data_IF_083311323960
#
_entry.id   IF_083311323960
#
_cell.length_a   1.000
_cell.length_b   1.000
_cell.length_c   1.000
_cell.angle_alpha   90.00
_cell.angle_beta   90.00
_cell.angle_gamma   90.00
#
_symmetry.space_group_name_H-M   'P 1'
#
loop_
_entity.id
_entity.type
_entity.pdbx_description
1 polymer ?
#
# COMPACT_ATOMS: atom_id res chain seq x y z
N UNK A 1 -2.25 -15.30 28.65
CA UNK A 1 -1.88 -16.63 27.60
C UNK A 1 -0.97 -15.52 26.65
N UNK A 2 0.23 -15.90 27.68
CA UNK A 2 1.72 -15.37 27.54
C UNK A 2 2.57 -16.61 26.14
N UNK A 3 1.98 -16.86 24.76
CA UNK A 3 2.68 -17.43 23.82
C UNK A 3 4.09 -17.52 23.47
N UNK A 4 5.19 -18.63 24.35
CA UNK A 4 6.31 -17.85 23.84
C UNK A 4 7.42 -18.11 22.46
N UNK A 5 7.77 -17.76 21.97
CA UNK A 5 8.25 -17.42 20.72
C UNK A 5 9.55 -18.51 20.93
N UNK A 6 9.13 -19.92 20.29
CA UNK A 6 10.43 -20.59 20.07
C UNK A 6 10.68 -20.52 18.94
N UNK A 7 12.15 -20.74 19.01
CA UNK A 7 13.07 -20.83 17.47
C UNK A 7 12.79 -20.69 16.43
N UNK A 8 13.01 -20.30 15.51
CA UNK A 8 13.38 -21.16 13.95
C UNK A 8 12.17 -21.85 13.28
N UNK A 9 10.83 -21.52 13.20
CA UNK A 9 10.35 -21.67 12.03
C UNK A 9 8.50 -22.08 11.86
N UNK A 10 8.32 -21.44 12.82
CA UNK A 10 6.91 -21.61 13.47
C UNK A 10 6.66 -20.07 13.88
N UNK A 11 6.25 -19.33 13.16
CA UNK A 11 5.27 -18.10 13.29
C UNK A 11 4.63 -18.62 12.06
N UNK A 12 3.20 -18.94 12.60
CA UNK A 12 2.18 -19.34 11.56
C UNK A 12 1.44 -18.37 11.09
N UNK A 13 2.34 -18.02 9.94
CA UNK A 13 1.91 -16.88 9.06
C UNK A 13 1.55 -17.21 7.74
N UNK A 14 0.20 -17.19 7.46
CA UNK A 14 -0.35 -17.22 5.78
C UNK A 14 0.56 -16.20 5.02
N UNK A 15 0.57 -16.71 4.10
CA UNK A 15 1.66 -15.84 2.75
C UNK A 15 0.35 -15.79 1.52
N UNK A 16 -0.41 -14.50 2.27
CA UNK A 16 -1.32 -14.21 0.59
C UNK A 16 0.13 -14.29 -0.35
N UNK A 17 0.77 -14.50 -1.36
CA UNK A 17 1.48 -14.54 -2.66
C UNK A 17 0.72 -13.99 -3.73
N UNK A 18 0.43 -12.94 -3.51
CA UNK A 18 -0.06 -12.28 -5.16
C UNK A 18 1.45 -12.38 -5.81
N UNK A 19 1.46 -13.58 -6.96
CA UNK A 19 2.12 -13.76 -7.98
C UNK A 19 1.79 -13.13 -9.05
N UNK A 20 2.41 -12.04 -9.51
CA UNK A 20 2.84 -11.40 -10.97
C UNK A 20 3.60 -12.07 -11.30
N UNK A 21 3.38 -12.97 -12.11
CA UNK A 21 3.87 -14.33 -13.00
C UNK A 21 5.21 -13.34 -13.98
N UNK A 22 6.33 -13.12 -13.57
CA UNK A 22 7.34 -12.44 -14.68
C UNK A 22 7.90 -13.80 -15.25
N UNK A 23 7.24 -13.97 -16.19
CA UNK A 23 7.89 -14.58 -17.53
C UNK A 23 8.90 -14.18 -18.10
N UNK A 24 9.91 -14.93 -18.11
CA UNK A 24 11.67 -14.61 -18.33
C UNK A 24 11.24 -14.23 -20.05
N UNK A 25 11.73 -13.13 -20.48
CA UNK A 25 11.92 -12.59 -22.03
C UNK A 25 13.58 -12.98 -22.13
N UNK A 26 13.89 -14.12 -23.15
CA UNK A 26 14.72 -14.51 -23.73
C UNK A 26 16.07 -13.76 -24.30
N UNK A 27 17.25 -13.64 -24.05
CA UNK A 27 18.62 -12.56 -24.32
C UNK A 27 18.63 -12.36 -25.76
N UNK A 28 18.94 -10.92 -25.98
CA UNK A 28 19.85 -10.45 -27.23
C UNK A 28 20.58 -9.10 -26.40
N UNK A 29 21.84 -9.41 -26.44
CA UNK A 29 22.67 -10.13 -27.23
C UNK A 29 23.70 -9.15 -28.38
N UNK A 30 23.81 -7.80 -27.72
CA UNK A 30 25.26 -7.06 -28.33
C UNK A 30 26.20 -6.84 -27.24
N UNK A 31 27.09 -7.45 -28.11
CA UNK A 31 28.42 -6.73 -27.74
C UNK A 31 28.84 -5.95 -28.49
N UNK A 32 30.35 -5.00 -28.22
CA UNK A 32 31.02 -4.17 -28.74
C UNK A 32 30.73 -2.93 -28.37
N UNK A 33 31.27 -1.81 -28.39
CA UNK A 33 33.33 -1.90 -27.79
C UNK A 33 33.06 -0.31 -27.17
N UNK A 34 34.29 -0.11 -26.95
CA UNK A 34 35.55 0.65 -26.54
C UNK A 34 35.52 1.89 -25.94
N UNK A 35 36.27 1.96 -24.80
CA UNK A 35 37.01 2.95 -24.43
C UNK A 35 37.09 4.53 -24.40
N UNK A 36 36.91 5.53 -23.49
CA UNK A 36 37.77 6.61 -23.29
C UNK A 36 39.20 6.99 -24.18
N UNK A 37 39.60 8.75 -23.63
CA UNK A 37 38.83 9.58 -23.03
C UNK A 37 39.68 10.84 -23.10
N UNK A 38 39.34 11.97 -22.42
CA UNK A 38 39.78 13.36 -22.08
C UNK A 38 40.25 14.35 -23.28
N UNK A 39 40.05 15.14 -22.84
CA UNK A 39 40.61 16.62 -23.15
C UNK A 39 40.14 18.20 -22.77
N UNK A 40 40.10 19.00 -21.93
CA UNK A 40 40.14 20.44 -21.40
C UNK A 40 40.56 21.13 -22.64
N UNK A 41 40.03 22.31 -22.54
CA UNK A 41 40.22 23.73 -22.74
C UNK A 41 39.46 24.84 -22.94
N UNK A 42 38.74 25.67 -22.48
CA UNK A 42 39.14 27.12 -22.22
C UNK A 42 38.99 28.31 -23.25
N UNK A 43 38.52 29.19 -22.94
CA UNK A 43 38.95 30.45 -23.08
C UNK A 43 37.57 30.68 -23.88
N UNK A 44 36.95 32.03 -23.19
CA UNK A 44 36.49 33.23 -23.52
C UNK A 44 36.70 34.02 -25.03
N UNK A 45 36.00 34.41 -25.36
CA UNK A 45 35.68 35.90 -25.79
C UNK A 45 34.45 36.51 -26.08
N UNK A 46 34.30 37.47 -25.13
CA UNK A 46 33.19 38.20 -25.34
C UNK A 46 33.30 39.14 -26.52
N UNK A 47 32.12 39.28 -27.40
CA UNK A 47 31.73 40.11 -28.04
C UNK A 47 30.22 40.38 -29.10
N UNK A 48 29.78 41.73 -28.55
CA UNK A 48 28.46 42.18 -28.86
C UNK A 48 27.54 41.81 -30.08
N UNK A 49 26.49 41.37 -30.11
CA UNK A 49 25.30 41.72 -31.23
C UNK A 49 24.12 42.29 -30.89
N UNK A 50 24.01 43.53 -31.89
CA UNK A 50 23.24 44.19 -32.12
C UNK A 50 21.61 43.48 -32.13
N UNK A 51 20.81 44.27 -31.49
CA UNK A 51 19.49 43.68 -31.68
C UNK A 51 18.87 44.22 -33.06
N UNK A 52 18.09 43.13 -33.58
CA UNK A 52 17.21 43.49 -34.48
C UNK A 52 15.85 43.06 -34.11
N UNK A 53 14.77 43.90 -34.31
CA UNK A 53 13.41 43.70 -34.18
C UNK A 53 12.89 42.69 -35.27
N UNK A 54 12.77 41.39 -34.17
CA UNK A 54 11.87 40.57 -34.33
C UNK A 54 10.63 40.17 -34.32
N UNK A 55 9.27 40.92 -34.44
CA UNK A 55 7.66 40.60 -34.22
C UNK A 55 7.84 39.09 -34.00
N UNK A 56 7.20 38.50 -33.52
CA UNK A 56 6.89 37.09 -32.68
C UNK A 56 5.18 36.58 -31.57
N UNK A 57 4.48 36.61 -32.19
CA UNK A 57 3.35 36.59 -31.07
C UNK A 57 3.05 34.63 -31.95
N UNK A 58 2.28 34.02 -30.91
CA UNK A 58 2.82 33.38 -29.76
C UNK A 58 2.67 32.03 -30.48
N UNK A 59 3.57 31.00 -30.16
CA UNK A 59 3.66 29.42 -30.01
C UNK A 59 2.34 29.49 -29.06
N UNK A 60 0.70 29.07 -29.67
CA UNK A 60 0.02 27.69 -28.75
C UNK A 60 0.89 26.54 -27.35
N UNK A 61 0.73 26.85 -26.97
CA UNK A 61 0.96 25.79 -25.68
C UNK A 61 -0.15 25.18 -25.92
N UNK A 62 -0.45 24.21 -26.43
CA UNK A 62 -1.69 23.14 -25.75
C UNK A 62 -1.34 22.85 -24.93
N UNK A 63 -2.03 22.75 -23.99
CA UNK A 63 -1.38 21.96 -22.52
C UNK A 63 -1.75 20.90 -22.56
N UNK A 64 -0.37 20.01 -22.05
CA UNK A 64 0.33 18.73 -22.14
C UNK A 64 -0.69 18.18 -20.68
N UNK A 65 -1.74 17.64 -20.77
CA UNK A 65 -2.46 16.61 -19.32
C UNK A 65 -1.79 15.88 -19.09
N UNK A 66 -1.44 15.22 -17.88
CA UNK A 66 -0.31 14.38 -17.47
C UNK A 66 -1.48 13.74 -17.31
N UNK A 67 -1.53 12.19 -18.51
CA UNK A 67 -2.67 11.34 -18.35
C UNK A 67 -1.82 10.43 -16.74
N UNK A 68 -2.68 10.12 -16.00
CA UNK A 68 -2.42 9.18 -15.22
C UNK A 68 -1.62 7.95 -15.49
N UNK A 69 -0.50 7.31 -15.28
CA UNK A 69 -0.22 5.97 -15.42
C UNK A 69 -0.58 5.12 -14.94
N UNK A 70 -1.67 4.60 -14.66
CA UNK A 70 -1.89 3.54 -13.47
C UNK A 70 -1.04 2.58 -14.06
N UNK A 71 0.17 2.10 -12.96
CA UNK A 71 1.31 0.97 -13.24
C UNK A 71 0.37 -0.01 -12.67
N UNK A 72 -0.36 -1.05 -12.95
CA UNK A 72 -1.00 -2.33 -12.62
C UNK A 72 0.11 -3.12 -12.43
N UNK A 73 -0.04 -3.97 -11.22
CA UNK A 73 0.97 -5.02 -11.23
C UNK A 73 -0.10 -6.17 -12.09
N UNK A 74 1.18 -6.34 -12.83
CA UNK A 74 0.59 -7.30 -14.21
C UNK A 74 -0.12 -8.79 -13.57
N UNK A 75 -1.47 -8.78 -13.68
CA UNK A 75 -1.96 -10.53 -13.00
C UNK A 75 -3.03 -10.21 -12.62
N UNK A 76 -3.41 -9.33 -11.69
CA UNK A 76 -4.84 -8.52 -10.94
C UNK A 76 -5.66 -8.15 -10.87
N UNK A 77 -6.85 -8.40 -11.81
CA UNK A 77 -8.21 -7.42 -12.30
C UNK A 77 -8.43 -6.24 -10.94
N UNK A 78 -8.44 -4.65 -11.20
CA UNK A 78 -8.42 -3.72 -10.13
C UNK A 78 -9.87 -3.72 -10.51
N UNK A 79 -10.80 -3.95 -9.19
CA UNK A 79 -11.66 -2.96 -9.64
C UNK A 79 -11.78 -1.37 -9.04
N UNK A 80 -12.71 -0.43 -9.49
CA UNK A 80 -12.94 0.85 -8.91
C UNK A 80 -14.27 0.75 -8.24
N UNK A 81 -14.16 0.83 -6.81
CA UNK A 81 -15.62 1.02 -6.33
C UNK A 81 -15.58 2.40 -5.89
N UNK A 82 -16.89 3.07 -6.22
CA UNK A 82 -17.09 4.67 -6.48
C UNK A 82 -17.49 5.04 -4.24
N UNK A 83 -16.87 5.61 -3.72
CA UNK A 83 -17.08 6.39 -2.88
C UNK A 83 -17.02 7.32 -2.03
N UNK A 84 -17.53 7.96 -1.29
CA UNK A 84 -17.11 9.35 -0.92
C UNK A 84 -16.47 9.70 0.47
N UNK A 85 -16.25 10.86 0.65
CA UNK A 85 -15.66 10.86 2.18
C UNK A 85 -16.71 10.71 3.03
N UNK A 86 -15.97 10.28 4.30
CA UNK A 86 -16.81 9.77 5.50
C UNK A 86 -16.31 10.93 6.89
N UNK A 87 -17.25 11.59 7.74
CA UNK A 87 -16.49 11.86 8.83
C UNK A 87 -16.31 11.15 9.73
N UNK A 88 -15.40 11.50 11.01
CA UNK A 88 -15.05 10.96 11.90
C UNK A 88 -13.64 9.77 11.50
N UNK A 89 -13.12 10.02 10.66
CA UNK A 89 -11.72 9.46 9.98
C UNK A 89 -10.13 9.84 10.21
N UNK A 90 -10.20 10.71 11.41
CA UNK A 90 -8.85 11.54 11.60
C UNK A 90 -8.32 10.13 12.91
N UNK A 91 -7.23 9.86 12.24
CA UNK A 91 -6.66 9.28 13.39
C UNK A 91 -5.58 9.84 14.28
N UNK A 92 -5.77 8.98 15.28
CA UNK A 92 -5.16 9.48 17.04
C UNK A 92 -3.74 9.19 16.84
N UNK A 93 -3.06 9.05 17.92
CA UNK A 93 -1.66 8.99 18.38
C UNK A 93 -1.83 6.98 18.17
N UNK A 94 -2.71 6.22 18.29
CA UNK A 94 -2.70 4.96 18.33
C UNK A 94 -3.20 4.37 16.98
N UNK A 95 -4.07 5.31 16.56
CA UNK A 95 -4.73 4.61 15.54
C UNK A 95 -6.12 4.81 15.15
N UNK A 96 -6.91 5.06 14.72
CA UNK A 96 -8.45 5.21 14.28
C UNK A 96 -8.90 3.56 15.19
N UNK A 97 -9.76 4.61 15.91
CA UNK A 97 -10.67 3.80 16.82
C UNK A 97 -12.31 4.21 16.64
N UNK A 98 -13.04 3.61 16.26
CA UNK A 98 -14.90 3.84 16.25
C UNK A 98 -15.35 2.62 16.96
N UNK A 99 -16.92 2.55 16.72
CA UNK A 99 -17.68 1.57 17.29
C UNK A 99 -17.38 0.55 15.96
N UNK A 100 -17.42 -0.39 16.61
CA UNK A 100 -17.81 -1.88 15.39
C UNK A 100 -18.43 -1.65 14.49
N UNK A 101 -19.49 -1.28 14.95
CA UNK A 101 -21.02 -1.13 13.92
C UNK A 101 -20.06 0.15 12.94
N UNK A 102 -19.71 0.80 13.42
CA UNK A 102 -19.00 2.42 12.35
C UNK A 102 -18.13 1.62 11.43
N UNK A 103 -17.30 0.55 11.67
CA UNK A 103 -16.62 -0.26 10.85
C UNK A 103 -17.28 -1.21 9.85
N UNK A 104 -18.13 -1.18 10.46
CA UNK A 104 -19.18 -2.22 9.07
C UNK A 104 -19.52 -1.57 8.02
N UNK A 105 -20.01 -0.53 8.70
CA UNK A 105 -20.86 0.20 7.48
C UNK A 105 -20.08 0.16 6.58
N UNK A 106 -21.06 0.69 5.38
CA UNK A 106 -20.36 0.49 3.55
C UNK A 106 -19.32 1.33 3.64
N UNK A 107 -18.44 0.68 2.79
CA UNK A 107 -16.60 1.80 2.78
C UNK A 107 -16.19 2.54 4.23
N UNK A 108 -16.81 1.87 5.13
CA UNK A 108 -15.86 3.22 6.20
C UNK A 108 -14.77 2.72 6.04
N UNK A 109 -14.23 0.99 6.26
CA UNK A 109 -12.90 0.72 6.48
C UNK A 109 -12.40 0.93 5.34
N UNK A 110 -12.41 0.58 3.74
CA UNK A 110 -12.39 1.17 2.90
C UNK A 110 -11.72 1.75 2.47
N UNK A 111 -12.36 2.99 2.88
CA UNK A 111 -12.14 4.92 2.66
C UNK A 111 -10.89 4.69 3.46
N UNK A 112 -10.84 4.50 4.80
CA UNK A 112 -9.42 4.67 5.71
C UNK A 112 -7.91 3.99 5.42
N UNK A 113 -8.45 2.65 4.87
CA UNK A 113 -7.18 2.32 4.39
C UNK A 113 -6.70 2.47 2.98
N UNK A 114 -7.71 2.89 2.33
CA UNK A 114 -7.49 3.66 0.64
C UNK A 114 -6.70 4.81 0.81
N UNK A 115 -7.48 5.84 1.24
CA UNK A 115 -6.38 6.95 2.07
C UNK A 115 -5.40 6.43 2.92
N UNK A 116 -5.09 5.71 3.75
CA UNK A 116 -3.48 5.07 4.03
C UNK A 116 -2.73 4.85 2.92
N UNK A 117 -3.04 4.05 1.81
CA UNK A 117 -2.41 3.60 0.76
C UNK A 117 -2.09 5.08 -0.06
N UNK A 118 -3.13 5.76 -0.16
CA UNK A 118 -3.45 7.33 -1.01
C UNK A 118 -2.14 8.32 -0.34
N UNK A 119 -2.17 8.43 1.17
CA UNK A 119 -0.43 8.82 1.66
C UNK A 119 0.23 8.68 1.74
N UNK A 120 0.55 7.41 1.45
CA UNK A 120 1.92 6.68 1.09
C UNK A 120 2.15 6.69 -0.22
N UNK A 121 1.18 7.06 -1.25
CA UNK A 121 1.71 7.52 -2.67
C UNK A 121 2.50 5.89 -3.16
N UNK A 122 3.38 6.49 -4.29
CA UNK A 122 4.64 5.52 -4.80
C UNK A 122 5.24 4.53 -4.30
N UNK A 123 5.21 4.76 -2.67
CA UNK A 123 6.07 4.18 -2.34
C UNK A 123 5.40 2.65 -1.66
N UNK A 124 4.00 2.22 -1.40
CA UNK A 124 3.41 1.05 -1.94
C UNK A 124 4.42 -0.08 -3.06
N UNK A 125 4.19 0.73 -3.83
CA UNK A 125 4.45 -0.43 -5.24
C UNK A 125 5.77 -1.50 -5.23
N UNK A 126 5.06 -2.71 -5.28
CA UNK A 126 5.92 -3.60 -5.33
C UNK A 126 6.31 -4.30 -3.51
N UNK A 127 6.00 -3.48 -2.82
CA UNK A 127 6.37 -3.74 -1.33
C UNK A 127 5.19 -4.96 -0.33
N UNK A 128 5.64 -5.45 0.43
CA UNK A 128 5.30 -6.40 1.32
C UNK A 128 4.61 -5.77 2.76
N UNK A 129 3.47 -6.35 2.75
CA UNK A 129 2.51 -5.31 4.09
C UNK A 129 2.49 -6.13 4.86
N UNK A 130 2.28 -6.38 6.39
CA UNK A 130 2.02 -7.31 7.41
C UNK A 130 0.64 -6.78 7.62
N UNK A 131 -0.11 -7.92 8.52
CA UNK A 131 -1.49 -8.05 8.65
C UNK A 131 -1.91 -8.60 9.79
N UNK A 132 -2.59 -7.82 10.80
CA UNK A 132 -3.12 -8.83 11.97
C UNK A 132 -3.71 -7.84 13.21
N UNK A 133 -4.54 -8.72 14.06
CA UNK A 133 -4.81 -8.26 14.80
C UNK A 133 -5.27 -8.90 16.48
N UNK A 134 -5.69 -8.46 17.12
CA UNK A 134 -6.01 -9.13 18.57
C UNK A 134 -7.11 -10.13 18.49
N UNK A 135 -7.94 -10.55 17.56
CA UNK A 135 -8.64 -11.36 17.17
C UNK A 135 -10.55 -10.56 17.73
N UNK A 136 -10.42 -9.24 17.35
CA UNK A 136 -11.73 -9.05 18.11
C UNK A 136 -12.72 -9.36 17.25
N UNK A 137 -13.80 -9.11 17.12
CA UNK A 137 -14.83 -9.27 16.14
C UNK A 137 -15.01 -8.39 15.13
N UNK A 138 -15.27 -8.49 14.17
CA UNK A 138 -14.80 -8.44 12.34
C UNK A 138 -13.56 -7.76 12.21
N UNK A 139 -12.79 -9.11 12.89
CA UNK A 139 -11.08 -8.51 12.36
C UNK A 139 -10.66 -9.74 11.41
N UNK A 140 -11.67 -10.60 11.09
CA UNK A 140 -11.40 -11.64 9.77
C UNK A 140 -12.15 -10.98 8.27
N UNK A 141 -13.17 -10.61 8.63
CA UNK A 141 -14.14 -9.61 7.49
C UNK A 141 -12.97 -8.61 7.01
N UNK A 142 -12.45 -7.51 7.92
CA UNK A 142 -12.09 -6.46 7.75
C UNK A 142 -10.80 -6.95 7.27
N UNK A 143 -9.62 -7.63 7.61
CA UNK A 143 -8.71 -8.64 6.77
C UNK A 143 -9.14 -8.85 5.61
N UNK A 144 -9.82 -9.49 5.27
CA UNK A 144 -10.08 -9.69 3.50
C UNK A 144 -10.31 -8.27 2.70
N UNK A 145 -11.29 -7.52 3.19
CA UNK A 145 -11.36 -5.66 2.95
C UNK A 145 -9.91 -5.45 2.23
N UNK A 146 -8.80 -5.89 3.61
CA UNK A 146 -7.64 -4.90 3.30
C UNK A 146 -6.88 -5.57 2.59
N UNK A 147 -6.58 -7.02 2.36
CA UNK A 147 -6.20 -8.06 1.24
C UNK A 147 -6.29 -7.37 -0.32
N UNK A 148 -7.47 -7.24 -0.54
CA UNK A 148 -8.46 -6.64 -1.95
C UNK A 148 -7.99 -5.46 -1.99
N UNK A 149 -7.84 -4.60 -0.80
CA UNK A 149 -7.51 -2.90 -0.92
C UNK A 149 -5.86 -2.86 -1.33
N UNK A 150 -5.03 -3.44 -0.35
CA UNK A 150 -3.43 -3.54 -0.57
C UNK A 150 -3.23 -4.37 -2.21
N UNK A 151 -3.87 -5.46 -2.41
CA UNK A 151 -3.56 -5.52 -3.61
C UNK A 151 -3.89 -4.98 -5.20
N UNK A 152 -5.03 -4.42 -4.60
CA UNK A 152 -5.67 -3.07 -5.74
C UNK A 152 -4.72 -1.82 -5.78
N UNK A 153 -3.88 -1.65 -4.71
CA UNK A 153 -3.06 -0.28 -4.69
C UNK A 153 -1.49 -0.63 -5.24
N UNK A 154 -1.22 -2.23 -5.40
CA UNK A 154 0.16 -2.28 -5.73
C UNK A 154 1.01 -3.16 -4.90
N UNK A 155 0.63 -3.41 -3.58
CA UNK A 155 1.11 -4.15 -2.60
C UNK A 155 1.88 -5.83 -3.57
N UNK A 156 2.48 -5.95 -3.71
CA UNK A 156 2.79 -7.46 -4.25
C UNK A 156 2.64 -8.55 -3.20
N UNK A 157 2.27 -8.47 -1.86
CA UNK A 157 2.79 -9.74 -0.72
C UNK A 157 1.65 -9.32 0.53
N UNK A 158 1.12 -9.73 1.06
CA UNK A 158 0.30 -9.35 1.99
C UNK A 158 1.16 -10.54 3.30
N UNK A 159 1.34 -10.27 4.33
CA UNK A 159 1.62 -11.31 5.16
C UNK A 159 0.40 -11.29 6.51
N UNK A 160 -0.48 -11.93 6.57
CA UNK A 160 -0.88 -12.27 7.59
C UNK A 160 -1.37 -13.39 8.82
N UNK A 161 -1.45 -12.55 9.61
CA UNK A 161 -1.68 -13.67 10.95
C UNK A 161 -2.38 -15.13 10.86
N UNK A 162 -2.30 -16.08 11.08
CA UNK A 162 -3.25 -16.87 10.92
C UNK A 162 -4.48 -16.58 11.96
N UNK A 163 -5.46 -16.79 10.86
CA UNK A 163 -6.95 -16.37 11.86
C UNK A 163 -6.85 -15.03 11.61
N UNK A 164 -5.79 -13.79 10.81
CA UNK A 164 -6.02 -12.30 11.16
C UNK A 164 -5.26 -11.86 12.68
N UNK A 165 -4.45 -13.03 12.87
CA UNK A 165 -4.23 -12.66 14.50
C UNK A 165 -2.43 -12.99 14.29
N UNK A 166 -2.08 -11.48 14.97
CA UNK A 166 -0.90 -11.26 15.03
C UNK A 166 -0.67 -9.70 15.88
N UNK A 167 -0.93 -10.32 16.88
CA UNK A 167 -0.48 -9.15 18.23
C UNK A 167 0.96 -8.08 17.99
N UNK A 168 0.13 -6.60 18.44
CA UNK A 168 1.16 -5.43 18.35
C UNK A 168 2.08 -5.93 18.31
N UNK A 169 2.97 -6.63 18.94
CA UNK A 169 4.86 -6.55 19.27
C UNK A 169 4.90 -8.09 18.33
N UNK A 170 4.46 -8.87 17.91
CA UNK A 170 4.57 -9.81 17.07
C UNK A 170 4.54 -8.70 15.97
N UNK A 171 3.79 -8.10 15.39
CA UNK A 171 3.74 -7.51 13.88
C UNK A 171 5.25 -6.72 13.97
N UNK A 172 5.22 -5.55 14.91
CA UNK A 172 6.62 -4.67 15.20
C UNK A 172 7.92 -5.92 14.88
N UNK A 173 7.97 -6.51 15.67
CA UNK A 173 9.15 -7.88 15.24
C UNK A 173 8.75 -8.41 14.15
N UNK A 174 7.83 -8.81 13.05
CA UNK A 174 7.62 -9.67 11.46
C UNK A 174 8.19 -8.15 10.92
N UNK A 175 7.20 -7.10 11.38
CA UNK A 175 8.30 -6.32 10.06
C UNK A 175 9.77 -5.80 10.00
N UNK A 176 10.37 -5.90 11.25
CA UNK A 176 11.83 -5.74 11.61
C UNK A 176 12.61 -6.69 11.25
N UNK A 177 12.50 -8.19 11.49
CA UNK A 177 12.92 -9.60 11.05
C UNK A 177 12.58 -10.04 9.40
N UNK A 178 11.40 -9.12 8.48
CA UNK A 178 11.44 -9.99 7.77
C UNK A 178 11.18 -8.58 6.40
N UNK A 179 12.14 -7.78 6.80
CA UNK A 179 12.07 -6.11 6.42
C UNK A 179 10.97 -5.85 5.36
N UNK A 180 9.89 -5.75 6.05
CA UNK A 180 8.17 -5.78 5.68
C UNK A 180 8.50 -4.22 5.39
N UNK A 181 7.14 -3.25 4.44
CA UNK A 181 7.54 -2.23 4.43
C UNK A 181 6.73 -1.06 5.60
N UNK A 182 6.12 -1.89 6.45
CA UNK A 182 4.88 -2.00 7.04
C UNK A 182 4.02 -2.87 7.45
N UNK A 183 2.58 -2.14 8.62
CA UNK A 183 2.08 -3.72 9.09
C UNK A 183 0.70 -2.82 9.38
N UNK A 184 -0.23 -3.35 9.05
CA UNK A 184 -1.75 -3.36 9.59
C UNK A 184 -2.21 -4.03 10.80
N UNK A 185 -2.50 -3.84 11.95
CA UNK A 185 -2.54 -3.99 13.11
C UNK A 185 -4.15 -3.60 13.47
N UNK A 186 -4.93 -4.38 13.64
CA UNK A 186 -6.72 -4.52 13.92
C UNK A 186 -6.67 -4.16 15.52
N UNK A 187 -6.81 -3.72 15.97
CA UNK A 187 -6.79 -3.78 17.57
C UNK A 187 -7.04 -1.94 17.99
N UNK A 188 -7.95 -2.07 18.89
CA UNK A 188 -8.53 -1.18 20.36
C UNK A 188 -7.64 -1.18 21.44
N UNK A 189 -7.06 -2.09 21.68
CA UNK A 189 -5.06 -1.86 22.69
C UNK A 189 -6.22 -2.29 24.05
N UNK A 190 -6.92 -1.57 24.97
CA UNK A 190 -7.75 -2.25 25.78
C UNK A 190 -8.85 -1.99 25.90
N UNK A 191 -9.43 -0.99 24.65
CA UNK A 191 -10.82 -1.19 24.63
C UNK A 191 -11.44 -2.41 24.56
N UNK A 192 -12.48 -2.80 24.97
CA UNK A 192 -13.43 -4.24 24.71
C UNK A 192 -13.54 -4.07 23.51
N UNK A 193 -13.69 -5.38 23.03
CA UNK A 193 -14.14 -5.38 21.66
C UNK A 193 -15.75 -6.56 21.36
N UNK A 194 -15.93 -6.68 20.32
CA UNK A 194 -17.44 -7.13 20.39
C UNK A 194 -18.32 -6.14 19.24
N UNK A 195 -19.64 -6.90 18.51
CA UNK A 195 -20.06 -5.95 17.30
C UNK A 195 -20.45 -4.59 18.30
N UNK A 196 -21.17 -4.30 19.56
CA UNK A 196 -21.14 -3.01 20.21
C UNK A 196 -20.16 -2.50 21.00
N UNK A 197 -19.04 -2.57 21.26
CA UNK A 197 -17.73 -2.48 21.38
C UNK A 197 -17.33 -1.86 20.51
N UNK A 198 -15.79 -1.43 20.45
CA UNK A 198 -14.70 -0.77 19.93
C UNK A 198 -13.84 -1.64 18.65
N UNK A 199 -13.65 -1.57 17.61
CA UNK A 199 -12.81 -1.43 17.13
C UNK A 199 -11.65 -0.56 16.08
N UNK A 200 -10.66 -0.96 15.96
CA UNK A 200 -9.75 -0.21 15.94
C UNK A 200 -8.50 -0.86 14.86
N UNK A 201 -7.91 0.31 13.93
CA UNK A 201 -6.68 0.03 13.07
C UNK A 201 -5.53 1.17 12.97
N UNK A 202 -4.57 0.50 13.55
CA UNK A 202 -3.33 1.41 13.41
C UNK A 202 -2.44 0.63 11.86
N UNK A 203 -1.41 1.44 11.63
CA UNK A 203 -0.35 1.43 11.09
C UNK A 203 1.21 1.23 11.67
N UNK A 204 1.71 0.94 11.80
CA UNK A 204 3.48 0.72 11.78
C UNK A 204 4.15 0.84 10.51
N UNK A 205 5.41 1.74 10.49
CA UNK A 205 6.47 1.73 9.65
C UNK A 205 6.99 0.83 9.57
N UNK A 206 8.30 0.70 8.59
CA UNK A 206 9.23 -0.40 8.46
C UNK A 206 10.47 -0.68 9.65
N UNK A 207 10.29 0.23 10.96
CA UNK A 207 11.31 0.04 12.09
C UNK A 207 10.40 -0.63 13.12
N UNK A 208 8.95 -1.14 12.89
CA UNK A 208 8.12 -1.72 13.68
C UNK A 208 7.31 -0.92 14.49
N UNK A 209 8.04 0.61 14.60
CA UNK A 209 7.11 1.63 15.41
C UNK A 209 5.53 2.44 14.74
N UNK A 210 4.66 3.04 15.32
CA UNK A 210 3.79 3.78 15.11
C UNK A 210 3.83 4.32 14.02
N UNK A 211 2.51 4.95 12.83
CA UNK A 211 3.28 5.87 12.14
C UNK A 211 3.52 7.43 12.59
N UNK A 212 4.33 8.48 12.17
CA UNK A 212 4.23 9.63 12.82
C UNK A 212 3.29 11.08 12.76
N UNK A 213 3.18 11.58 13.64
CA UNK A 213 2.05 12.64 12.81
C UNK A 213 1.94 13.00 11.82
N UNK A 214 3.03 13.04 10.63
CA UNK A 214 2.86 13.66 9.30
C UNK A 214 2.43 13.01 8.57
N UNK A 215 2.69 11.68 8.91
CA UNK A 215 1.59 10.38 7.91
C UNK A 215 0.64 10.34 8.65
N UNK A 216 0.03 10.54 9.59
CA UNK A 216 -1.35 10.49 10.68
C UNK A 216 -2.18 11.66 9.71
N UNK A 217 -2.09 13.00 9.66
CA UNK A 217 -2.25 14.04 9.15
C UNK A 217 -2.66 14.13 7.54
N UNK A 218 -2.02 13.05 7.23
CA UNK A 218 -2.02 13.22 5.42
C UNK A 218 -2.92 12.16 5.10
N UNK A 219 -2.91 10.92 6.02
CA UNK A 219 -4.06 10.28 5.84
C UNK A 219 -5.27 10.94 5.75
N UNK A 220 -5.61 11.59 7.05
CA UNK A 220 -6.62 12.82 7.57
C UNK A 220 -7.14 13.39 6.19
N UNK A 221 -6.23 13.96 5.43
CA UNK A 221 -6.72 14.78 5.18
C UNK A 221 -6.60 14.05 2.97
N UNK A 222 -6.25 12.85 2.96
CA UNK A 222 -6.91 12.02 1.58
C UNK A 222 -8.28 11.19 2.14
N UNK A 223 -8.87 11.22 3.65
CA UNK A 223 -9.81 10.90 3.80
C UNK A 223 -11.14 11.79 3.45
N UNK A 224 -10.60 13.06 3.36
CA UNK A 224 -11.44 14.17 3.17
C UNK A 224 -12.17 13.98 1.36
N UNK A 225 -11.03 13.51 1.08
CA UNK A 225 -11.01 13.73 -0.68
C UNK A 225 -11.13 12.13 -1.51
N UNK A 226 -11.35 11.46 -0.68
CA UNK A 226 -11.45 10.53 -1.02
C UNK A 226 -12.61 9.53 -1.95
N UNK A 227 -12.38 9.22 -3.20
CA UNK A 227 -14.09 8.74 -4.34
C UNK A 227 -13.66 7.68 -4.49
N UNK A 228 -12.52 6.65 -4.69
CA UNK A 228 -12.74 5.48 -5.55
C UNK A 228 -11.74 4.85 -4.54
N UNK A 229 -12.09 3.56 -4.47
CA UNK A 229 -11.52 2.45 -3.39
C UNK A 229 -11.26 1.58 -4.89
N UNK A 230 -9.58 1.46 -4.51
CA UNK A 230 -8.92 0.63 -5.50
C UNK A 230 -8.82 -0.89 -5.14
N UNK A 231 -10.26 -2.01 -5.40
CA UNK A 231 -10.41 -3.02 -4.75
C UNK A 231 -9.59 -4.17 -5.67
N UNK A 232 -8.98 -5.14 -5.56
CA UNK A 232 -8.56 -6.15 -6.51
C UNK A 232 -9.85 -7.03 -6.69
N UNK A 233 -9.85 -7.80 -7.71
CA UNK A 233 -10.93 -8.56 -7.93
C UNK A 233 -10.74 -10.10 -7.55
N UNK A 234 -10.43 -10.51 -6.05
CA UNK A 234 -10.14 -11.69 -5.16
C UNK A 234 -10.98 -11.95 -4.84
N UNK A 235 -11.50 -13.92 -4.94
CA UNK A 235 -11.78 -14.45 -3.64
C UNK A 235 -11.24 -14.12 -2.16
N UNK A 236 -12.16 -14.36 -1.67
CA UNK A 236 -11.97 -14.55 -0.34
C UNK A 236 -10.71 -15.53 0.52
N UNK A 237 -9.53 -15.43 0.95
CA UNK A 237 -8.60 -16.38 1.10
C UNK A 237 -9.27 -16.95 2.56
N UNK A 238 -8.95 -18.28 3.04
CA UNK A 238 -8.50 -18.89 3.80
C UNK A 238 -7.70 -18.64 4.94
N UNK A 239 -8.21 -18.03 5.96
CA UNK A 239 -7.26 -16.80 6.68
C UNK A 239 -6.52 -18.36 7.87
N UNK A 240 -7.57 -19.79 8.37
CA UNK A 240 -7.36 -20.53 9.01
C UNK A 240 -6.34 -21.32 8.65
N UNK A 241 -5.97 -21.47 7.20
CA UNK A 241 -4.60 -22.42 6.49
C UNK A 241 -3.59 -21.39 6.26
N UNK A 242 -2.42 -22.08 7.05
CA UNK A 242 -0.89 -21.38 6.51
C UNK A 242 -0.12 -22.05 5.35
N UNK A 243 0.71 -21.36 5.28
CA UNK A 243 1.28 -21.42 3.86
C UNK A 243 0.88 -20.73 2.46
N UNK A 244 1.16 -20.20 1.68
CA UNK A 244 1.53 -19.49 0.07
C UNK A 244 -0.26 -19.71 -0.44
N UNK A 245 -1.06 -18.82 -0.53
CA UNK A 245 -2.23 -18.63 -1.29
C UNK A 245 -1.56 -17.52 -2.36
N UNK A 246 -1.64 -18.17 -3.74
CA UNK A 246 -1.44 -17.79 -4.66
C UNK A 246 -2.64 -17.21 -5.09
N UNK A 247 -3.11 -15.97 -5.28
CA UNK A 247 -3.63 -15.30 -6.07
C UNK A 247 -3.74 -14.54 -7.75
N UNK A 248 -4.01 -15.24 -8.44
CA UNK A 248 -4.36 -14.36 -10.03
C UNK A 248 -5.21 -13.94 -9.86
N UNK A 249 -5.85 -12.74 -10.48
CA UNK A 249 -6.96 -12.07 -10.67
C UNK A 249 -7.28 -12.89 -11.58
N UNK A 250 -9.14 -12.83 -11.43
CA UNK A 250 -10.32 -13.30 -12.48
C UNK A 250 -9.98 -12.23 -13.39
N UNK A 251 -9.62 -12.95 -15.24
CA UNK A 251 -9.63 -12.41 -16.17
C UNK A 251 -11.22 -12.50 -16.43
N UNK A 252 -12.00 -11.24 -16.36
CA UNK A 252 -13.38 -11.49 -17.04
C UNK A 252 -13.16 -11.86 -18.81
N UNK A 253 -13.98 -13.00 -18.82
CA UNK A 253 -14.83 -13.28 -20.32
C UNK A 253 -15.06 -12.53 -21.17
N UNK A 254 -14.39 -12.42 -22.19
CA UNK A 254 -15.18 -11.44 -23.57
C UNK A 254 -16.52 -11.51 -23.72
#
# INVERSE_FOLDING_TARGET
>A
MFLTCGRGRDCVVLFALIVAAIMQVPIVGQRNAMRAPVAHRSSSYSLAFRSLPGTCAPWSRSALQPLAMATSVQGVTVKQVPTKPIDGQKTGTSGLRKKTKEFMSPNYLGNWVQSLFSALGSEVQGQVLGLGGDGRYFGKEAAQQIIKLAAGNGFKKVVVGRDAIMATPAMSAMIRRRKLYGGLIMSASHNPGGPDNDFGIKFNYKGGEPAPESITDKIYGETQKVAVLNMADLPDIDLAKVGGAKVAGRALGR
#
